data_IF_453589753722
#
_entry.id   IF_453589753722
#
_cell.length_a   1.000
_cell.length_b   1.000
_cell.length_c   1.000
_cell.angle_alpha   90.00
_cell.angle_beta   90.00
_cell.angle_gamma   90.00
#
_symmetry.space_group_name_H-M   'P 1'
#
loop_
_entity.id
_entity.type
_entity.pdbx_description
1 polymer ?
#
# COMPACT_ATOMS: atom_id res chain seq x y z
N UNK A 1 -14.17 5.13 -15.25
CA UNK A 1 -13.41 6.80 -16.20
C UNK A 1 -11.81 6.41 -16.34
N UNK A 2 -11.58 6.99 -17.17
CA UNK A 2 -9.86 7.26 -16.91
C UNK A 2 -9.70 7.98 -16.28
N UNK A 3 -8.82 7.71 -15.45
CA UNK A 3 -8.26 8.32 -13.89
C UNK A 3 -7.03 9.80 -14.32
N UNK A 4 -6.54 9.69 -15.36
CA UNK A 4 -5.20 10.30 -15.36
C UNK A 4 -5.70 11.33 -15.91
N UNK A 5 -6.86 11.58 -17.59
CA UNK A 5 -7.27 12.87 -17.68
C UNK A 5 -7.99 13.95 -16.37
N UNK A 6 -8.43 12.92 -15.66
CA UNK A 6 -9.38 13.75 -14.52
C UNK A 6 -8.20 14.25 -13.67
N UNK A 7 -7.18 13.59 -13.32
CA UNK A 7 -6.21 14.41 -12.41
C UNK A 7 -5.71 15.47 -12.99
N UNK A 8 -5.34 15.67 -14.68
CA UNK A 8 -4.97 16.82 -15.21
C UNK A 8 -6.10 17.69 -15.00
N UNK A 9 -7.19 17.38 -14.94
CA UNK A 9 -8.31 18.43 -14.80
C UNK A 9 -8.29 18.67 -14.31
N UNK A 10 -8.21 18.42 -12.34
CA UNK A 10 -8.40 18.74 -11.41
C UNK A 10 -7.31 19.76 -10.84
N UNK A 11 -6.16 18.97 -11.38
CA UNK A 11 -4.46 20.18 -11.19
C UNK A 11 -4.84 21.38 -11.86
N UNK A 12 -4.83 21.21 -13.51
CA UNK A 12 -5.38 22.19 -14.31
C UNK A 12 -6.24 23.70 -13.26
N UNK A 13 -7.54 23.11 -12.97
CA UNK A 13 -8.36 23.85 -12.11
C UNK A 13 -7.78 24.17 -10.92
N UNK A 14 -6.97 24.05 -10.36
CA UNK A 14 -6.41 23.92 -9.17
C UNK A 14 -7.22 23.49 -8.07
N UNK A 15 -7.81 22.70 -7.90
CA UNK A 15 -8.46 21.61 -6.95
C UNK A 15 -7.97 21.42 -5.82
N UNK A 16 -8.60 21.40 -4.71
CA UNK A 16 -8.33 20.96 -3.18
C UNK A 16 -7.73 19.47 -3.19
N UNK A 17 -6.41 19.12 -3.42
CA UNK A 17 -5.92 17.63 -3.66
C UNK A 17 -5.07 17.31 -2.45
N UNK A 18 -4.95 16.03 -2.28
CA UNK A 18 -4.15 14.66 -1.14
C UNK A 18 -3.36 13.86 -1.79
N UNK A 19 -2.51 14.17 -1.96
CA UNK A 19 -1.90 12.56 -2.58
C UNK A 19 -1.38 11.70 -1.40
N UNK A 20 -1.77 10.30 -1.76
CA UNK A 20 -1.37 9.57 -0.72
C UNK A 20 -0.51 8.44 -1.56
N UNK A 21 0.84 8.59 -1.31
CA UNK A 21 1.78 8.40 -1.60
C UNK A 21 2.53 6.55 -1.09
N UNK A 22 1.94 5.50 -2.00
CA UNK A 22 2.44 4.46 -1.39
C UNK A 22 3.80 3.87 -1.15
N UNK A 23 4.29 2.85 -0.12
CA UNK A 23 5.90 2.92 0.53
C UNK A 23 6.44 2.32 -0.71
N UNK A 24 6.12 1.53 -1.41
CA UNK A 24 6.61 0.97 -2.72
C UNK A 24 7.39 2.40 -4.14
N UNK A 25 7.24 3.48 -3.29
CA UNK A 25 7.50 4.21 -4.38
C UNK A 25 9.18 4.70 -4.72
N UNK A 26 10.16 4.31 -3.36
CA UNK A 26 11.43 4.51 -3.29
C UNK A 26 11.98 3.72 -4.58
N UNK A 27 11.22 2.68 -4.94
CA UNK A 27 11.70 1.88 -6.43
C UNK A 27 11.50 2.47 -7.15
N UNK A 28 10.59 3.89 -7.55
CA UNK A 28 10.76 4.83 -8.96
C UNK A 28 11.18 5.90 -8.52
N UNK A 29 10.94 6.64 -7.72
CA UNK A 29 11.38 8.07 -6.83
C UNK A 29 12.51 8.10 -5.91
N UNK A 30 13.25 9.06 -5.93
CA UNK A 30 14.36 9.39 -4.87
C UNK A 30 13.10 9.83 -3.85
N UNK A 31 13.78 9.67 -2.57
CA UNK A 31 13.36 9.95 -1.02
C UNK A 31 14.30 11.40 -0.47
N UNK A 32 14.20 12.53 -0.33
CA UNK A 32 12.74 13.22 -0.55
C UNK A 32 12.27 13.63 -1.47
N UNK A 33 12.68 14.03 -2.56
CA UNK A 33 12.48 15.03 -3.34
C UNK A 33 10.87 14.65 -4.42
N UNK A 34 10.44 13.56 -4.56
CA UNK A 34 9.09 12.77 -4.67
C UNK A 34 8.00 13.65 -3.91
N UNK A 35 8.23 14.04 -2.82
CA UNK A 35 7.44 14.88 -1.89
C UNK A 35 7.23 16.54 -2.58
N UNK A 36 8.26 17.37 -2.53
CA UNK A 36 8.25 18.37 -3.07
C UNK A 36 7.73 18.55 -4.52
N UNK A 37 7.95 17.37 -5.50
CA UNK A 37 7.69 17.61 -6.61
C UNK A 37 6.02 17.21 -6.63
N UNK A 38 5.67 16.26 -5.77
CA UNK A 38 3.94 16.44 -5.53
C UNK A 38 3.30 18.09 -5.10
N UNK A 39 4.11 18.27 -4.25
CA UNK A 39 3.43 19.46 -3.92
C UNK A 39 3.57 20.91 -4.94
N UNK A 40 4.76 21.02 -5.64
CA UNK A 40 4.74 21.66 -6.89
C UNK A 40 4.08 21.59 -8.20
N UNK A 41 3.39 20.21 -8.13
CA UNK A 41 2.36 19.87 -8.96
C UNK A 41 1.51 20.21 -8.89
N UNK A 42 0.76 20.70 -7.53
CA UNK A 42 -0.54 20.89 -6.92
C UNK A 42 -0.86 20.55 -5.95
N UNK A 43 -0.34 19.13 -5.45
CA UNK A 43 -1.59 18.59 -4.06
C UNK A 43 -1.02 19.33 -2.99
N UNK A 44 -1.69 19.81 -2.30
CA UNK A 44 -1.60 20.62 -0.86
C UNK A 44 -1.15 20.00 0.30
N UNK A 45 -1.43 18.25 0.43
CA UNK A 45 -0.78 17.61 1.32
C UNK A 45 -0.15 16.67 0.60
N UNK A 46 0.90 15.71 1.19
CA UNK A 46 1.05 14.55 0.35
C UNK A 46 1.07 13.43 1.79
N UNK A 47 0.89 12.68 1.88
CA UNK A 47 0.56 11.72 2.89
C UNK A 47 1.19 10.13 2.58
N UNK A 48 1.78 9.16 3.32
CA UNK A 48 2.63 8.53 3.21
C UNK A 48 1.60 7.10 3.68
N UNK A 49 1.09 6.44 2.63
CA UNK A 49 0.03 4.86 2.83
C UNK A 49 0.58 4.10 4.24
N UNK A 50 2.02 4.39 4.51
CA UNK A 50 2.78 3.57 5.38
C UNK A 50 1.37 4.14 6.66
N UNK A 51 1.11 4.92 6.85
CA UNK A 51 0.35 5.32 8.12
C UNK A 51 -0.63 4.40 7.91
N UNK A 52 -1.63 4.27 6.72
CA UNK A 52 -2.84 3.49 6.72
C UNK A 52 -3.04 1.77 6.95
N UNK A 53 -1.24 1.64 6.76
CA UNK A 53 -0.44 -0.11 6.69
C UNK A 53 -0.56 -0.25 8.57
N UNK A 54 -0.65 0.85 9.40
CA UNK A 54 -0.40 0.50 10.58
C UNK A 54 -1.57 0.54 11.31
N UNK A 55 -2.77 1.26 10.54
CA UNK A 55 -4.43 0.82 10.78
C UNK A 55 -4.74 -0.46 10.62
N UNK A 56 -4.13 -0.90 9.23
CA UNK A 56 -4.49 -2.32 8.59
C UNK A 56 -3.87 -3.29 9.45
N UNK A 57 -2.88 -3.36 9.82
CA UNK A 57 -1.87 -4.03 11.05
C UNK A 57 -2.58 -4.09 12.06
N UNK A 58 -3.15 -2.95 13.04
CA UNK A 58 -4.05 -3.11 14.19
C UNK A 58 -5.34 -3.79 13.81
N UNK A 59 -6.00 -4.12 13.04
CA UNK A 59 -7.05 -4.51 12.81
C UNK A 59 -6.68 -5.77 12.74
N UNK A 60 -6.01 -6.60 11.75
CA UNK A 60 -5.32 -7.55 11.87
C UNK A 60 -5.21 -8.43 12.98
N UNK A 61 -4.48 -7.75 13.80
CA UNK A 61 -3.98 -7.88 15.76
C UNK A 61 -5.02 -8.43 16.24
N UNK A 62 -6.02 -7.00 16.42
CA UNK A 62 -7.18 -6.80 16.95
C UNK A 62 -8.60 -8.75 16.83
N UNK A 63 -8.28 -8.90 15.50
CA UNK A 63 -9.31 -9.71 15.12
C UNK A 63 -8.64 -11.03 15.42
N UNK A 64 -6.88 -11.08 15.48
CA UNK A 64 -6.20 -12.65 15.50
C UNK A 64 -6.47 -12.68 17.59
N UNK A 65 -6.51 -11.78 18.10
CA UNK A 65 -6.87 -12.03 19.72
C UNK A 65 -7.91 -11.89 20.05
N UNK A 66 -9.03 -11.40 19.30
CA UNK A 66 -10.25 -12.13 19.83
C UNK A 66 -10.63 -13.47 19.75
N UNK A 67 -10.30 -14.38 18.73
CA UNK A 67 -10.35 -15.59 19.18
C UNK A 67 -8.89 -16.41 18.63
N UNK A 68 -8.42 -17.23 19.85
CA UNK A 68 -7.42 -18.13 19.56
C UNK A 68 -7.58 -19.06 18.66
N UNK A 69 -8.58 -19.51 18.11
CA UNK A 69 -8.60 -20.61 16.88
C UNK A 69 -9.23 -19.73 15.38
N UNK A 70 -8.87 -18.40 15.64
CA UNK A 70 -9.31 -17.34 14.74
C UNK A 70 -8.36 -17.61 13.83
N UNK A 71 -8.72 -17.62 12.04
CA UNK A 71 -7.78 -17.99 10.82
C UNK A 71 -7.86 -16.72 10.04
N UNK A 72 -7.15 -16.12 9.48
CA UNK A 72 -7.11 -15.06 8.83
C UNK A 72 -6.45 -15.33 7.33
N UNK A 73 -6.40 -14.92 6.13
CA UNK A 73 -6.29 -13.98 5.11
C UNK A 73 -5.97 -13.03 4.65
N UNK A 74 -4.89 -12.20 4.51
CA UNK A 74 -5.01 -11.35 4.23
C UNK A 74 -5.63 -10.38 2.91
N UNK A 75 -6.35 -9.34 3.09
CA UNK A 75 -7.15 -8.62 1.92
C UNK A 75 -6.69 -7.59 1.13
N UNK A 76 -5.12 -6.78 1.56
CA UNK A 76 -4.72 -5.99 1.58
C UNK A 76 -4.32 -5.50 -0.18
N UNK A 77 -4.31 -6.76 -0.96
CA UNK A 77 -3.92 -7.28 -2.73
C UNK A 77 -5.03 -7.47 -3.21
N UNK A 78 -5.87 -6.13 -3.97
CA UNK A 78 -6.91 -6.48 -4.33
C UNK A 78 -7.41 -7.90 -5.32
N UNK A 79 -6.00 -7.83 -6.25
CA UNK A 79 -6.06 -9.06 -7.34
C UNK A 79 -6.26 -10.47 -6.59
N UNK A 80 -5.48 -10.51 -5.48
CA UNK A 80 -6.25 -11.76 -4.63
C UNK A 80 -7.28 -11.94 -4.54
N UNK A 81 -8.30 -11.00 -3.53
CA UNK A 81 -9.06 -10.79 -3.27
C UNK A 81 -10.13 -11.29 -4.56
N UNK A 82 -9.90 -10.42 -5.33
CA UNK A 82 -11.19 -10.95 -7.09
C UNK A 82 -10.30 -12.56 -7.05
N UNK A 83 -9.36 -12.85 -6.89
CA UNK A 83 -9.39 -14.68 -6.92
C UNK A 83 -9.76 -15.73 -6.07
N UNK A 84 -9.81 -14.78 -5.12
CA UNK A 84 -10.71 -15.43 -4.19
C UNK A 84 -12.22 -15.84 -4.42
N UNK A 85 -12.73 -14.38 -4.60
CA UNK A 85 -14.38 -14.17 -5.04
C UNK A 85 -14.52 -15.26 -6.16
N UNK A 86 -13.80 -15.56 -7.09
CA UNK A 86 -14.15 -16.32 -8.19
C UNK A 86 -13.88 -17.36 -8.15
N UNK A 87 -12.87 -17.45 -7.83
CA UNK A 87 -12.26 -18.92 -7.27
C UNK A 87 -12.30 -20.18 -6.81
N UNK A 88 -12.12 -19.40 -5.62
CA UNK A 88 -12.38 -20.28 -3.93
C UNK A 88 -13.26 -19.47 -3.20
N UNK A 89 -15.07 -19.09 -3.63
CA UNK A 89 -15.86 -18.56 -2.80
C UNK A 89 -15.89 -18.77 -1.83
N UNK A 90 -15.96 -20.11 -1.49
CA UNK A 90 -16.04 -20.54 0.00
C UNK A 90 -14.87 -20.33 0.67
N UNK A 91 -13.58 -19.99 0.93
CA UNK A 91 -12.69 -19.45 1.23
C UNK A 91 -12.49 -18.00 1.75
N UNK A 92 -13.54 -16.76 1.53
CA UNK A 92 -14.11 -16.05 1.18
C UNK A 92 -13.80 -15.38 2.55
N UNK A 93 -14.82 -16.19 3.20
CA UNK A 93 -14.91 -15.99 5.17
C UNK A 93 -13.52 -15.65 5.40
N UNK A 94 -12.76 -16.33 5.27
CA UNK A 94 -11.11 -15.99 5.81
C UNK A 94 -10.90 -14.90 5.53
N UNK A 95 -11.47 -14.20 4.54
CA UNK A 95 -10.38 -12.98 4.02
C UNK A 95 -10.68 -11.52 5.60
N UNK A 96 -9.52 -11.16 5.50
CA UNK A 96 -9.72 -10.14 6.76
C UNK A 96 -10.29 -8.58 6.56
N UNK A 97 -11.32 -8.63 5.92
CA UNK A 97 -12.24 -7.49 5.82
C UNK A 97 -11.87 -6.49 6.55
N UNK A 98 -12.51 -6.63 7.78
CA UNK A 98 -12.23 -6.29 8.89
C UNK A 98 -10.88 -4.88 8.71
N UNK A 99 -9.92 -5.79 8.54
CA UNK A 99 -8.58 -4.75 8.02
C UNK A 99 -8.80 -4.54 6.70
N UNK A 100 -8.97 -3.29 6.34
CA UNK A 100 -9.41 -2.84 4.77
C UNK A 100 -7.70 -2.80 4.47
N UNK A 101 -7.63 -2.45 3.25
CA UNK A 101 -6.25 -2.33 2.94
C UNK A 101 -5.48 -0.68 3.23
N UNK A 102 -4.12 -0.48 3.37
CA UNK A 102 -3.55 0.57 3.75
C UNK A 102 -4.12 2.28 2.68
N UNK A 103 -4.51 1.68 1.80
CA UNK A 103 -5.20 2.44 0.34
C UNK A 103 -6.31 3.27 1.12
N UNK A 104 -6.99 2.23 1.63
CA UNK A 104 -8.33 2.46 2.07
C UNK A 104 -8.44 3.13 3.00
N UNK A 105 -7.78 2.91 4.66
CA UNK A 105 -7.31 3.24 5.47
C UNK A 105 -6.82 4.82 5.70
N UNK A 106 -5.89 5.29 5.03
CA UNK A 106 -5.04 6.22 4.34
C UNK A 106 -6.44 6.77 3.82
N UNK A 107 -6.84 6.63 3.40
CA UNK A 107 -7.98 8.00 2.43
C UNK A 107 -9.32 7.85 3.75
N UNK A 108 -9.31 7.40 4.45
CA UNK A 108 -10.24 7.23 5.66
C UNK A 108 -9.38 8.62 6.61
N UNK A 109 -8.32 8.88 6.98
CA UNK A 109 -7.48 9.17 7.75
C UNK A 109 -7.52 10.80 6.88
N UNK A 110 -7.45 10.46 5.45
CA UNK A 110 -7.75 11.90 4.73
C UNK A 110 -8.64 12.39 5.00
N UNK A 111 -9.68 11.58 4.53
CA UNK A 111 -11.02 12.20 5.04
C UNK A 111 -11.66 12.80 6.08
N UNK A 112 -11.16 12.39 7.10
CA UNK A 112 -11.14 12.83 8.74
C UNK A 112 -10.43 14.11 8.57
N UNK A 113 -9.15 14.36 8.48
CA UNK A 113 -8.34 15.52 8.38
C UNK A 113 -8.41 16.47 7.58
N UNK A 114 -8.56 16.28 6.36
CA UNK A 114 -8.95 17.62 5.29
C UNK A 114 -9.97 16.89 4.39
N UNK A 115 -11.33 17.23 4.72
CA UNK A 115 -13.17 16.40 4.19
C UNK A 115 -13.25 16.89 2.66
N UNK A 116 -12.58 18.43 2.98
CA UNK A 116 -12.47 19.15 1.76
C UNK A 116 -11.48 18.87 0.11
N UNK A 117 -10.72 17.92 0.22
CA UNK A 117 -9.54 17.61 -0.45
C UNK A 117 -10.12 16.15 -0.79
N UNK A 118 -9.59 16.15 -2.10
CA UNK A 118 -9.84 14.87 -2.64
C UNK A 118 -8.80 14.37 -2.63
N UNK A 119 -9.11 13.33 -1.94
CA UNK A 119 -7.74 12.00 -1.91
C UNK A 119 -7.60 11.35 -3.08
N UNK A 120 -5.99 10.94 -3.81
CA UNK A 120 -5.51 10.63 -4.87
C UNK A 120 -4.59 9.86 -4.34
N UNK A 121 -4.81 8.32 -4.58
CA UNK A 121 -3.61 7.41 -4.36
C UNK A 121 -2.85 7.65 -5.36
N UNK A 122 -1.39 7.14 -5.01
CA UNK A 122 -0.64 6.30 -6.00
C UNK A 122 0.39 5.67 -5.64
N UNK A 123 0.31 4.78 -6.56
CA UNK A 123 1.07 3.72 -5.86
C UNK A 123 1.44 2.90 -7.55
N UNK A 124 1.68 1.11 -7.14
CA UNK A 124 2.17 0.47 -8.32
C UNK A 124 1.08 -0.59 -9.03
N UNK A 125 -0.22 -1.08 -8.77
CA UNK A 125 -1.49 -1.44 -8.91
C UNK A 125 -2.19 -0.93 -9.28
N UNK A 126 -2.88 -1.13 -11.12
CA UNK A 126 -3.89 -1.26 -11.42
C UNK A 126 -5.06 -1.47 -11.12
N UNK A 127 -5.07 -2.56 -10.23
CA UNK A 127 -6.22 -3.42 -9.25
C UNK A 127 -6.61 -2.56 -8.39
N UNK A 128 -5.77 -1.43 -8.19
CA UNK A 128 -6.18 -0.93 -6.95
C UNK A 128 -7.09 0.25 -7.46
N UNK A 129 -7.37 0.50 -8.21
CA UNK A 129 -8.58 1.59 -9.50
C UNK A 129 -9.77 0.64 -9.26
N UNK A 130 -10.36 -0.62 -9.19
CA UNK A 130 -11.45 -1.74 -8.82
C UNK A 130 -11.47 -1.54 -7.78
N UNK A 131 -10.52 -1.92 -6.14
CA UNK A 131 -11.10 -1.31 -5.29
C UNK A 131 -11.57 -0.35 -4.52
N UNK A 132 -10.89 0.79 -5.14
CA UNK A 132 -11.58 1.91 -5.27
C UNK A 132 -13.33 2.09 -5.83
N UNK A 133 -13.40 1.95 -6.90
CA UNK A 133 -14.78 2.09 -7.47
C UNK A 133 -16.07 0.83 -7.66
N UNK A 134 -15.18 -0.16 -6.94
CA UNK A 134 -16.51 -1.12 -6.70
C UNK A 134 -16.50 -1.53 -5.31
N UNK A 135 -15.34 -1.99 -4.71
CA UNK A 135 -15.30 -1.98 -3.24
C UNK A 135 -15.56 -0.69 -2.28
N UNK A 136 -15.60 0.29 -2.74
CA UNK A 136 -15.72 1.35 -1.56
C UNK A 136 -15.55 2.90 -2.74
N UNK A 137 -16.73 2.78 -3.34
CA UNK A 137 -17.16 3.70 -4.18
C UNK A 137 -18.01 5.15 -3.72
N UNK A 138 -17.77 5.33 -2.01
CA UNK A 138 -18.31 6.26 -1.66
C UNK A 138 -17.34 7.34 -0.74
N UNK A 139 -16.26 6.63 -0.96
CA UNK A 139 -14.43 7.33 -0.63
C UNK A 139 -14.38 8.06 -2.30
N UNK A 140 -15.12 7.86 -3.83
CA UNK A 140 -15.05 8.48 -4.50
C UNK A 140 -13.23 8.76 -4.75
N UNK A 141 -12.30 7.96 -4.20
CA UNK A 141 -11.01 7.85 -4.60
C UNK A 141 -9.89 7.97 -5.60
N UNK A 142 -9.05 8.67 -6.41
CA UNK A 142 -8.98 8.99 -7.55
C UNK A 142 -7.67 7.80 -7.29
N UNK A 143 -7.39 6.73 -8.52
CA UNK A 143 -6.13 5.75 -8.19
C UNK A 143 -5.23 6.00 -9.22
N UNK A 144 -4.09 6.27 -9.04
CA UNK A 144 -2.96 6.21 -10.33
C UNK A 144 -2.37 4.97 -9.65
N UNK A 145 -1.31 4.92 -10.98
CA UNK A 145 -0.10 4.20 -10.92
C UNK A 145 0.83 4.99 -11.33
N UNK A 146 2.35 4.60 -10.70
CA UNK A 146 3.39 5.80 -10.97
C UNK A 146 3.98 6.08 -12.62
N UNK A 147 3.64 4.69 -13.61
CA UNK A 147 3.46 4.73 -14.76
C UNK A 147 2.60 6.21 -15.60
N UNK A 148 1.38 6.28 -14.72
CA UNK A 148 0.51 7.45 -15.02
C UNK A 148 0.91 8.49 -14.68
N UNK A 149 1.33 8.72 -12.90
CA UNK A 149 2.27 10.12 -12.19
C UNK A 149 3.12 10.97 -13.24
N UNK A 150 3.85 9.80 -13.81
CA UNK A 150 4.97 10.12 -14.80
C UNK A 150 4.36 10.82 -16.43
N UNK A 151 3.38 10.55 -16.76
CA UNK A 151 2.56 10.98 -17.64
C UNK A 151 2.09 12.22 -17.28
N UNK A 152 1.63 12.51 -16.07
CA UNK A 152 0.91 14.21 -15.47
C UNK A 152 2.44 14.89 -15.24
N UNK A 153 3.12 14.38 -14.64
CA UNK A 153 4.50 14.76 -14.15
C UNK A 153 5.28 15.44 -16.03
N UNK A 154 5.24 14.71 -17.10
CA UNK A 154 6.08 14.84 -18.60
C UNK A 154 4.80 15.90 -18.80
N UNK A 155 3.09 16.10 -18.95
CA UNK A 155 2.02 17.19 -19.04
C UNK A 155 2.29 18.78 -18.71
N UNK A 156 3.21 18.72 -17.49
CA UNK A 156 2.72 19.93 -16.48
C UNK A 156 4.60 19.86 -16.75
N UNK A 157 5.26 19.80 -16.95
CA UNK A 157 7.17 19.77 -17.01
C UNK A 157 7.66 19.52 -15.94
N UNK A 158 7.01 19.10 -14.96
CA UNK A 158 7.62 18.97 -13.55
C UNK A 158 8.97 17.88 -13.41
N UNK A 159 10.00 18.64 -13.51
CA UNK A 159 11.47 17.92 -13.63
C UNK A 159 11.78 18.00 -12.49
N UNK A 160 13.06 17.44 -12.16
CA UNK A 160 13.23 17.11 -10.24
C UNK A 160 14.19 18.71 -10.12
N UNK A 161 13.99 18.94 -8.85
CA UNK A 161 14.46 20.43 -8.80
C UNK A 161 15.09 20.21 -6.81
N UNK A 162 16.37 20.86 -6.80
CA UNK A 162 17.08 20.70 -5.45
C UNK A 162 15.98 20.91 -4.18
N UNK A 163 15.62 22.08 -4.62
CA UNK A 163 14.44 22.77 -3.63
C UNK A 163 13.56 21.48 -3.00
N UNK A 164 12.94 20.74 -3.74
CA UNK A 164 11.94 19.70 -3.59
C UNK A 164 12.76 18.43 -2.38
N UNK A 165 13.99 18.84 -2.18
CA UNK A 165 14.19 17.99 -1.11
C UNK A 165 13.86 17.94 0.48
N UNK A 166 13.66 19.51 0.13
CA UNK A 166 13.01 20.16 1.60
C UNK A 166 11.61 19.97 2.30
N UNK A 167 10.97 19.08 1.51
CA UNK A 167 9.56 19.21 1.78
C UNK A 167 9.85 17.67 2.31
N UNK A 168 8.72 17.77 3.29
CA UNK A 168 7.85 16.45 4.50
C UNK A 168 7.04 15.98 3.79
N UNK A 169 6.68 14.95 4.67
CA UNK A 169 4.87 14.01 4.39
C UNK A 169 4.21 14.80 5.58
N UNK A 170 3.20 15.55 5.58
CA UNK A 170 2.19 15.70 5.88
C UNK A 170 1.92 14.85 7.06
N UNK A 171 1.15 13.08 6.72
CA UNK A 171 1.35 11.71 7.13
C UNK A 171 2.42 10.88 7.23
N UNK A 172 3.43 10.24 7.95
CA UNK A 172 4.05 9.57 7.43
C UNK A 172 4.28 8.81 8.83
N UNK A 173 4.11 7.50 8.73
CA UNK A 173 4.27 6.37 9.70
C UNK A 173 5.34 5.04 9.24
N UNK A 174 6.88 5.35 9.95
CA UNK A 174 7.86 4.68 9.35
C UNK A 174 7.67 3.27 9.35
N UNK A 175 7.21 2.69 10.90
CA UNK A 175 6.90 1.00 11.42
C UNK A 175 6.62 0.39 9.99
N UNK A 176 5.57 0.62 9.40
CA UNK A 176 5.25 0.08 8.11
C UNK A 176 5.89 0.03 6.77
N UNK A 177 7.15 0.85 6.04
CA UNK A 177 7.56 1.00 5.24
C UNK A 177 7.34 -0.26 4.58
N UNK A 178 7.44 -1.79 5.18
CA UNK A 178 8.00 -2.56 4.67
C UNK A 178 7.20 -3.10 4.05
N UNK A 179 5.09 -2.91 3.86
CA UNK A 179 4.69 -3.39 3.57
C UNK A 179 4.29 -3.70 1.79
N UNK A 180 5.09 -3.27 1.09
CA UNK A 180 5.12 -3.29 -0.57
C UNK A 180 5.88 -4.49 -0.50
N UNK A 181 6.77 -5.35 0.51
CA UNK A 181 7.56 -6.20 0.01
C UNK A 181 6.74 -7.55 1.14
N UNK A 182 6.78 -8.88 0.11
CA UNK A 182 5.76 -10.06 0.74
C UNK A 182 7.22 -10.32 2.29
N UNK A 183 5.66 -10.56 3.01
CA UNK A 183 5.78 -10.47 4.74
C UNK A 183 6.19 -9.51 5.27
N UNK A 184 6.05 -8.35 4.80
CA UNK A 184 6.05 -6.75 4.95
C UNK A 184 4.84 -6.79 5.96
N UNK A 185 3.77 -7.02 5.90
CA UNK A 185 2.92 -6.86 7.00
C UNK A 185 2.93 -7.81 8.24
N UNK A 186 3.64 -8.96 8.04
CA UNK A 186 4.13 -9.87 9.19
C UNK A 186 5.16 -9.35 10.19
N UNK A 187 6.09 -8.77 9.28
CA UNK A 187 7.22 -8.08 9.63
C UNK A 187 7.03 -6.56 10.41
N UNK A 188 5.79 -5.80 10.05
CA UNK A 188 5.81 -4.42 10.37
C UNK A 188 4.57 -4.54 11.53
N UNK A 189 3.92 -5.78 11.53
CA UNK A 189 3.08 -5.89 12.76
C UNK A 189 3.08 -6.64 13.74
N UNK A 190 4.87 -6.93 13.86
CA UNK A 190 5.78 -7.99 14.86
C UNK A 190 4.35 -8.91 14.97
N UNK A 191 3.91 -9.72 14.20
CA UNK A 191 3.02 -10.43 14.59
C UNK A 191 3.69 -11.87 14.96
N UNK A 192 4.80 -11.77 14.88
CA UNK A 192 5.76 -12.77 15.47
C UNK A 192 5.58 -12.81 16.96
N UNK A 193 5.26 -12.03 17.71
CA UNK A 193 5.20 -11.79 18.93
C UNK A 193 3.95 -12.56 19.48
N UNK A 194 2.95 -12.53 18.82
CA UNK A 194 1.43 -12.92 18.87
C UNK A 194 1.23 -14.41 17.97
N UNK A 195 1.88 -14.82 17.35
CA UNK A 195 1.78 -16.20 16.74
C UNK A 195 3.48 -16.77 16.80
N UNK A 196 2.83 -18.34 16.53
CA UNK A 196 4.34 -18.65 16.81
C UNK A 196 4.94 -19.04 15.02
N UNK A 197 5.78 -19.45 14.51
CA UNK A 197 6.52 -19.38 13.36
C UNK A 197 5.67 -20.26 12.35
N UNK A 198 4.84 -21.09 12.95
CA UNK A 198 4.13 -22.57 12.13
C UNK A 198 2.48 -22.10 12.17
N UNK A 199 2.27 -21.00 12.79
CA UNK A 199 1.11 -20.24 12.77
C UNK A 199 0.98 -19.59 11.55
N UNK A 200 2.37 -18.51 10.75
CA UNK A 200 2.30 -18.09 10.07
C UNK A 200 2.63 -18.73 8.78
N UNK A 201 1.99 -18.16 7.69
CA UNK A 201 2.09 -18.47 6.47
C UNK A 201 2.18 -17.19 5.25
N UNK A 202 3.31 -16.76 4.82
CA UNK A 202 3.74 -15.97 3.73
C UNK A 202 4.26 -16.09 2.86
N UNK A 203 3.22 -16.03 1.74
CA UNK A 203 3.12 -16.38 0.31
C UNK A 203 3.11 -15.01 -0.75
N UNK A 204 3.72 -14.98 -1.62
CA UNK A 204 4.16 -14.29 -3.00
C UNK A 204 3.99 -14.83 -4.34
N UNK A 205 3.40 -14.02 -5.40
CA UNK A 205 3.21 -15.08 -6.94
C UNK A 205 1.83 -15.36 -7.30
N UNK A 206 1.40 -14.56 -8.15
CA UNK A 206 0.21 -15.62 -8.06
C UNK A 206 0.29 -16.84 -9.02
N UNK A 207 0.59 -17.64 -9.61
CA UNK A 207 1.25 -19.24 -9.19
C UNK A 207 1.49 -20.12 -8.22
N UNK A 208 1.58 -19.20 -7.09
CA UNK A 208 1.62 -20.06 -5.38
C UNK A 208 0.41 -19.55 -5.17
N UNK A 209 -0.83 -18.93 -5.30
CA UNK A 209 -1.73 -18.37 -4.48
C UNK A 209 -3.18 -19.73 -4.94
N UNK A 210 -3.01 -20.42 -5.38
CA UNK A 210 -3.76 -21.05 -5.37
C UNK A 210 -3.50 -22.66 -4.93
N UNK A 211 -1.89 -22.79 -4.62
CA UNK A 211 -1.80 -23.77 -3.73
C UNK A 211 -1.35 -23.51 -2.16
N UNK A 212 -1.36 -22.08 -2.11
CA UNK A 212 -1.31 -21.52 -0.50
C UNK A 212 -2.96 -21.55 -0.03
N UNK A 213 -3.57 -21.43 -0.77
CA UNK A 213 -5.42 -21.43 -0.45
C UNK A 213 -5.87 -22.75 0.01
N UNK A 214 -4.98 -24.28 -0.90
CA UNK A 214 -5.30 -25.24 -0.53
C UNK A 214 -5.02 -25.79 0.34
N UNK A 215 -3.36 -25.29 0.70
CA UNK A 215 -2.55 -25.80 2.19
C UNK A 215 -3.14 -24.99 3.08
N UNK A 216 -3.45 -23.78 3.30
CA UNK A 216 -4.49 -23.07 4.18
C UNK A 216 -5.52 -23.46 4.41
N UNK A 217 -6.49 -24.08 3.53
CA UNK A 217 -7.66 -25.05 3.79
C UNK A 217 -7.24 -26.26 4.80
N UNK A 218 -6.33 -26.97 4.60
CA UNK A 218 -6.15 -28.29 4.93
C UNK A 218 -5.35 -28.54 6.36
N UNK A 219 -4.38 -27.28 6.67
CA UNK A 219 -4.13 -26.70 7.71
C UNK A 219 -5.09 -26.43 8.79
N UNK A 220 -4.94 -26.80 9.91
CA UNK A 220 -5.20 -26.19 11.16
C UNK A 220 -4.08 -25.52 12.10
N UNK A 221 -3.02 -25.90 11.99
CA UNK A 221 -2.32 -25.03 12.47
C UNK A 221 -1.65 -23.70 11.52
N UNK A 222 -2.45 -23.14 10.55
CA UNK A 222 -2.31 -21.82 9.82
C UNK A 222 -2.90 -20.93 10.49
N UNK A 223 -2.88 -19.72 10.97
CA UNK A 223 -3.65 -19.25 11.52
C UNK A 223 -3.96 -17.78 10.52
N UNK A 224 -2.90 -16.99 10.34
CA UNK A 224 -2.35 -16.17 9.02
C UNK A 224 -1.82 -16.30 7.94
N UNK A 225 -2.63 -16.41 6.99
CA UNK A 225 -1.74 -16.41 5.48
C UNK A 225 -1.77 -14.87 5.42
N UNK A 226 -0.44 -14.50 4.99
CA UNK A 226 -0.46 -13.13 4.37
C UNK A 226 0.32 -13.54 2.77
N UNK A 227 -0.19 -12.96 2.20
CA UNK A 227 -0.04 -13.35 0.61
C UNK A 227 -0.57 -12.37 -0.38
N UNK A 228 0.43 -12.46 -1.07
CA UNK A 228 0.43 -10.91 -2.24
C UNK A 228 0.59 -11.93 -3.62
N UNK A 229 0.02 -11.04 -4.40
CA UNK A 229 -0.54 -11.70 -5.54
C UNK A 229 1.12 -11.60 -6.74
N UNK A 230 1.41 -10.49 -6.49
CA UNK A 230 2.45 -9.88 -7.64
C UNK A 230 4.16 -10.56 -6.67
N UNK A 231 5.15 -11.66 -7.53
CA UNK A 231 6.25 -12.12 -6.61
C UNK A 231 7.15 -10.90 -5.87
N UNK A 232 7.37 -11.48 -4.56
CA UNK A 232 8.26 -10.88 -4.24
C UNK A 232 7.30 -9.56 -3.33
N UNK A 233 6.10 -9.24 -3.89
CA UNK A 233 5.19 -8.19 -3.49
C UNK A 233 4.99 -6.81 -4.32
N UNK A 234 4.40 -5.42 -3.44
CA UNK A 234 3.74 -4.90 -4.59
C UNK A 234 4.76 -4.27 -4.85
N UNK A 235 6.49 -4.49 -4.92
CA UNK A 235 7.61 -3.65 -5.37
C UNK A 235 7.01 -4.66 -6.96
N UNK A 236 6.52 -5.66 -6.82
CA UNK A 236 6.23 -6.33 -8.72
C UNK A 236 5.19 -5.99 -8.91
N UNK A 237 4.44 -4.72 -8.46
CA UNK A 237 2.82 -3.88 -9.64
C UNK A 237 3.59 -3.88 -11.07
N UNK A 238 2.66 -3.91 -11.37
CA UNK A 238 2.89 -3.61 -12.87
C UNK A 238 2.55 -2.00 -13.31
N UNK A 239 2.37 -1.33 -12.44
CA UNK A 239 2.36 0.32 -12.07
C UNK A 239 4.02 0.51 -12.11
N UNK A 240 5.12 -0.45 -12.12
CA UNK A 240 6.14 0.15 -11.49
C UNK A 240 7.20 0.41 -12.99
N UNK A 241 7.69 1.79 -12.94
CA UNK A 241 8.55 2.07 -14.22
C UNK A 241 9.92 1.66 -14.12
N UNK A 242 10.36 1.24 -13.16
CA UNK A 242 11.94 0.65 -12.35
C UNK A 242 12.48 -0.50 -13.51
N UNK A 243 13.83 -0.30 -13.84
CA UNK A 243 14.20 -1.18 -14.31
C UNK A 243 15.11 -2.73 -13.66
N UNK A 244 15.26 -2.19 -11.98
CA UNK A 244 15.67 -2.58 -11.14
C UNK A 244 15.12 -4.23 -11.34
N UNK A 245 15.84 -5.39 -10.48
CA UNK A 245 15.64 -6.75 -10.46
C UNK A 245 14.82 -6.84 -8.64
N UNK A 246 14.26 -7.44 -8.40
CA UNK A 246 13.25 -7.89 -7.72
C UNK A 246 14.22 -7.52 -5.97
N UNK A 247 15.81 -7.94 -5.83
CA UNK A 247 16.36 -8.23 -5.18
C UNK A 247 16.65 -6.63 -4.57
N UNK A 248 16.85 -5.75 -5.89
CA UNK A 248 17.32 -4.46 -5.62
C UNK A 248 16.22 -3.19 -5.55
N UNK A 249 15.06 -3.66 -5.77
CA UNK A 249 13.92 -3.49 -5.44
C UNK A 249 13.54 -3.58 -3.71
N UNK A 250 13.67 -4.57 -3.12
CA UNK A 250 13.85 -4.74 -2.14
C UNK A 250 14.56 -4.18 -1.65
N UNK A 251 15.87 -4.13 -1.67
CA UNK A 251 17.39 -3.23 -1.27
C UNK A 251 16.53 -1.87 -0.96
N UNK A 252 16.26 -0.90 -1.80
CA UNK A 252 15.47 -0.08 -1.49
C UNK A 252 14.59 0.04 -1.11
N UNK A 253 13.32 0.07 -0.54
CA UNK A 253 12.78 -0.48 0.17
C UNK A 253 13.09 -0.32 1.41
N UNK A 254 13.98 -1.63 2.06
CA UNK A 254 14.47 -1.89 2.94
C UNK A 254 14.90 -0.48 3.93
N UNK A 255 16.48 0.21 2.69
CA UNK A 255 16.95 1.74 3.17
C UNK A 255 15.62 2.54 3.18
N UNK A 256 15.15 2.58 2.83
CA UNK A 256 13.88 3.38 3.23
C UNK A 256 13.04 3.38 4.25
N UNK A 257 12.91 1.97 4.54
CA UNK A 257 12.29 1.23 6.12
C UNK A 257 13.22 2.09 7.43
N UNK A 258 14.83 1.75 6.90
CA UNK A 258 15.56 1.98 7.86
C UNK A 258 15.68 3.80 8.13
N UNK A 259 16.18 4.01 7.36
CA UNK A 259 16.14 5.84 7.28
C UNK A 259 15.02 6.36 8.06
N UNK A 260 14.13 5.82 7.88
CA UNK A 260 13.04 6.07 8.57
C UNK A 260 12.90 5.83 10.28
N UNK A 261 13.65 4.66 10.71
CA UNK A 261 13.80 4.19 11.88
C UNK A 261 14.77 5.04 12.47
N UNK A 262 15.95 5.46 12.12
CA UNK A 262 17.39 6.61 12.21
C UNK A 262 16.61 8.00 12.97
N UNK A 263 15.64 8.02 12.40
CA UNK A 263 14.97 9.58 12.41
C UNK A 263 14.34 9.53 13.63
N UNK A 264 13.64 8.68 14.06
CA UNK A 264 12.96 8.19 15.58
C UNK A 264 13.39 8.05 16.55
N UNK A 265 14.66 7.64 16.30
CA UNK A 265 15.45 7.62 18.28
C UNK A 265 15.39 8.56 18.84
N UNK A 266 15.10 8.94 20.13
CA UNK A 266 14.77 9.87 21.10
C UNK A 266 16.46 10.16 21.15
N UNK A 267 17.24 11.21 21.34
CA UNK A 267 18.36 11.38 21.99
C UNK A 267 18.59 10.86 23.18
N UNK A 268 19.36 9.93 23.47
CA UNK A 268 19.39 9.58 24.80
C UNK A 268 19.88 10.92 25.59
#
# INVERSE_FOLDING_TARGET
MAELPELIQLLTDKSKLTAMLAPSFPVVYDYPGIVGKLKRLGFAYVVEVAAGAEETNKKVIEALKKDEKARYITSPCPSFVRMVRKKYPHLEKYLAYAAESPMIQTAKMVKVKWPDYQAVFIGPCFVKKLEASEDFPDLKLLVLTYKELDEVFKHFQINDEEKDKQAEFDITFPGTRLYPISGGLVQSGNLKEILSDDQIQVVSGWQNCGKALIDFQASDTVRLLDILFCDGGCIMGGGITSSLNLEERRRRVTQYWVLGKTINKPSC
#
